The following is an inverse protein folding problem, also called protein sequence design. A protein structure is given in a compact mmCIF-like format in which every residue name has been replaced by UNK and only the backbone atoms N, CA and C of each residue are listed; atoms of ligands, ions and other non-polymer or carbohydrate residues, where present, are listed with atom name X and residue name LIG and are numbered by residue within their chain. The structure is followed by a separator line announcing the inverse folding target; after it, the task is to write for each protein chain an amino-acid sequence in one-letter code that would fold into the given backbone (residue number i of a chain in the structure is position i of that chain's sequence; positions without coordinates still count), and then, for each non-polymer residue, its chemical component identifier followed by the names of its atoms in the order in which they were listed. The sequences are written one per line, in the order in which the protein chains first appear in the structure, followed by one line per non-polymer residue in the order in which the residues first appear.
data_IF_332140631434
#
_entry.id   IF_332140631434
#
_cell.length_a   1.000
_cell.length_b   1.000
_cell.length_c   1.000
_cell.angle_alpha   90.00
_cell.angle_beta   90.00
_cell.angle_gamma   90.00
#
_symmetry.space_group_name_H-M   'P 1'
#
loop_
_entity.id
_entity.type
_entity.pdbx_description
1 polymer ?
#
# COMPACT_ATOMS: atom_id res chain seq x y z
N UNK A 1 49.06 -56.28 13.09
CA UNK A 1 49.18 -56.01 11.28
C UNK A 1 48.75 -56.99 10.77
N UNK A 2 48.15 -57.72 11.11
CA UNK A 2 46.83 -58.72 10.01
C UNK A 2 45.55 -57.65 9.92
N UNK A 3 45.18 -56.88 10.12
CA UNK A 3 43.95 -56.18 9.81
C UNK A 3 44.53 -55.10 8.66
N UNK A 4 45.57 -54.79 8.68
CA UNK A 4 46.05 -53.27 7.90
C UNK A 4 46.24 -54.16 6.19
N UNK A 5 46.83 -55.69 6.18
CA UNK A 5 47.01 -56.09 5.15
C UNK A 5 45.83 -56.65 4.51
N UNK A 6 44.79 -56.77 5.35
CA UNK A 6 43.22 -56.88 4.50
C UNK A 6 42.74 -56.03 4.64
N UNK A 7 43.06 -54.64 4.94
CA UNK A 7 42.13 -53.36 4.79
C UNK A 7 42.77 -52.77 3.20
N UNK A 8 44.23 -53.29 2.87
CA UNK A 8 45.39 -52.89 1.42
C UNK A 8 44.16 -53.27 0.61
N UNK A 9 43.94 -54.84 0.55
CA UNK A 9 43.77 -55.77 -0.38
C UNK A 9 42.35 -54.99 -0.97
N UNK A 10 41.22 -54.89 0.45
CA UNK A 10 40.35 -54.46 0.23
C UNK A 10 40.19 -53.39 -1.04
N UNK A 11 40.70 -52.65 -0.22
CA UNK A 11 40.87 -50.86 -1.02
C UNK A 11 41.08 -51.22 -2.91
N UNK A 12 42.38 -52.20 -2.70
CA UNK A 12 42.39 -52.46 -4.31
C UNK A 12 41.33 -52.66 -4.88
N UNK A 13 41.09 -54.08 -4.45
CA UNK A 13 39.78 -54.54 -5.07
C UNK A 13 38.82 -53.75 -5.36
N UNK A 14 38.35 -52.48 -4.81
CA UNK A 14 37.37 -51.22 -4.58
C UNK A 14 37.68 -50.73 -6.07
N UNK A 15 39.34 -50.08 -5.96
CA UNK A 15 40.09 -49.50 -6.88
C UNK A 15 39.51 -50.11 -8.15
N UNK A 16 40.15 -51.78 -8.65
CA UNK A 16 40.01 -52.31 -9.42
C UNK A 16 38.54 -52.02 -10.07
N UNK A 17 37.46 -52.32 -9.20
CA UNK A 17 35.97 -52.44 -9.53
C UNK A 17 35.48 -51.23 -9.90
N UNK A 18 35.64 -50.17 -9.54
CA UNK A 18 35.52 -48.81 -9.52
C UNK A 18 36.22 -48.37 -10.72
N UNK A 19 37.53 -49.31 -11.59
CA UNK A 19 38.67 -48.75 -12.70
C UNK A 19 37.31 -49.23 -13.91
N UNK A 20 37.05 -50.61 -13.94
CA UNK A 20 36.37 -51.85 -14.45
C UNK A 20 34.75 -51.12 -14.91
N UNK A 21 33.96 -50.46 -13.74
CA UNK A 21 32.76 -50.03 -13.96
C UNK A 21 32.69 -48.58 -15.01
N UNK A 22 33.69 -47.99 -14.69
CA UNK A 22 34.12 -46.39 -15.36
C UNK A 22 34.80 -46.71 -16.77
N UNK A 23 35.03 -47.95 -16.92
CA UNK A 23 35.52 -48.83 -18.45
C UNK A 23 34.42 -48.79 -19.34
N UNK A 24 33.64 -49.14 -18.40
CA UNK A 24 32.01 -49.98 -18.86
C UNK A 24 31.49 -48.57 -19.46
N UNK A 25 31.50 -47.66 -18.95
CA UNK A 25 30.53 -46.45 -18.46
C UNK A 25 31.55 -45.92 -20.02
N UNK A 26 32.34 -45.59 -20.14
CA UNK A 26 33.19 -45.07 -21.23
C UNK A 26 32.79 -46.43 -22.51
N UNK A 27 32.95 -47.28 -22.57
CA UNK A 27 32.35 -48.24 -23.59
C UNK A 27 30.99 -48.02 -24.10
N UNK A 28 30.00 -48.16 -23.36
CA UNK A 28 28.47 -47.61 -23.30
C UNK A 28 28.03 -46.30 -24.07
N UNK A 29 29.22 -44.82 -23.45
CA UNK A 29 29.00 -43.81 -24.11
C UNK A 29 29.87 -43.98 -25.52
N UNK A 30 30.43 -44.41 -25.80
CA UNK A 30 31.44 -44.36 -27.09
C UNK A 30 30.43 -45.25 -28.00
N UNK A 31 29.75 -47.03 -27.81
CA UNK A 31 28.88 -47.60 -28.63
C UNK A 31 28.01 -46.88 -28.48
N UNK A 32 27.22 -45.70 -28.01
CA UNK A 32 26.44 -44.91 -28.21
C UNK A 32 25.83 -44.04 -29.19
N UNK A 33 27.21 -43.44 -29.28
CA UNK A 33 28.10 -42.59 -30.51
C UNK A 33 27.88 -43.25 -31.55
N UNK A 34 28.68 -44.76 -31.60
CA UNK A 34 29.55 -45.29 -33.12
C UNK A 34 28.15 -46.43 -33.49
N UNK A 35 27.70 -47.32 -32.59
CA UNK A 35 26.47 -48.25 -33.03
C UNK A 35 25.28 -47.66 -33.72
N UNK A 36 24.69 -45.99 -33.26
CA UNK A 36 23.45 -45.63 -33.93
C UNK A 36 23.55 -44.31 -33.86
N UNK A 37 24.20 -43.89 -34.89
CA UNK A 37 24.45 -41.87 -35.56
C UNK A 37 22.99 -42.22 -35.25
N UNK A 38 22.05 -41.19 -34.94
CA UNK A 38 20.48 -41.12 -35.06
C UNK A 38 20.27 -40.78 -36.18
N UNK A 39 19.82 -41.85 -37.15
CA UNK A 39 19.30 -41.69 -38.79
C UNK A 39 18.85 -40.41 -39.17
N UNK A 40 19.00 -40.01 -39.87
CA UNK A 40 18.56 -38.65 -40.59
C UNK A 40 17.16 -38.40 -40.35
N UNK A 41 16.23 -39.66 -40.14
CA UNK A 41 15.19 -39.56 -40.17
C UNK A 41 14.48 -39.11 -38.58
N UNK A 42 15.57 -39.77 -37.87
CA UNK A 42 15.19 -39.77 -36.24
C UNK A 42 15.60 -38.00 -35.64
N UNK A 43 16.60 -37.66 -36.47
CA UNK A 43 17.69 -36.44 -36.23
C UNK A 43 16.78 -35.36 -36.72
N UNK A 44 15.67 -35.33 -37.67
CA UNK A 44 15.15 -34.64 -38.44
C UNK A 44 13.58 -34.61 -37.16
N UNK A 45 13.34 -35.41 -36.97
CA UNK A 45 12.19 -35.82 -35.67
C UNK A 45 12.11 -35.63 -34.51
N UNK A 46 13.83 -35.43 -33.72
CA UNK A 46 14.35 -34.74 -32.80
C UNK A 46 14.14 -33.19 -33.14
N UNK A 47 14.76 -32.85 -34.29
CA UNK A 47 14.99 -31.57 -34.19
C UNK A 47 13.58 -30.60 -34.27
N UNK A 48 12.47 -31.37 -34.98
CA UNK A 48 11.14 -30.60 -34.80
C UNK A 48 10.62 -31.05 -33.72
N UNK A 49 10.60 -31.79 -32.98
CA UNK A 49 10.24 -32.19 -31.65
C UNK A 49 11.07 -31.09 -30.82
N UNK A 50 11.93 -31.33 -30.77
CA UNK A 50 12.67 -29.90 -30.05
C UNK A 50 12.24 -28.02 -30.67
N UNK A 51 12.31 -28.09 -31.60
CA UNK A 51 11.71 -26.78 -32.09
C UNK A 51 9.91 -26.67 -31.80
N UNK A 52 9.33 -28.01 -31.40
CA UNK A 52 8.19 -27.75 -31.30
C UNK A 52 7.77 -27.42 -29.93
N UNK A 53 8.49 -28.17 -28.84
CA UNK A 53 9.10 -27.99 -27.56
C UNK A 53 9.93 -26.51 -27.22
N UNK A 54 10.86 -26.03 -27.84
CA UNK A 54 11.37 -24.94 -27.42
C UNK A 54 10.61 -24.06 -28.34
N UNK A 55 9.17 -23.72 -29.10
CA UNK A 55 8.63 -22.80 -29.44
C UNK A 55 7.63 -22.54 -28.34
N UNK A 56 6.93 -23.75 -27.58
CA UNK A 56 6.25 -23.87 -26.52
C UNK A 56 6.94 -23.65 -24.92
N UNK A 57 7.90 -23.70 -25.01
CA UNK A 57 8.85 -23.00 -24.13
C UNK A 57 8.83 -21.22 -23.84
N UNK A 58 9.27 -20.87 -25.29
CA UNK A 58 9.52 -19.26 -25.37
C UNK A 58 8.18 -18.64 -25.46
N UNK A 59 7.31 -19.38 -25.48
CA UNK A 59 5.35 -18.90 -25.64
C UNK A 59 5.49 -18.82 -23.95
N UNK A 60 5.52 -19.82 -23.60
CA UNK A 60 5.47 -19.84 -21.78
C UNK A 60 6.03 -18.91 -21.24
N UNK A 61 7.69 -19.07 -21.49
CA UNK A 61 8.45 -17.69 -20.70
C UNK A 61 7.77 -16.03 -20.86
N UNK A 62 7.37 -16.23 -22.44
CA UNK A 62 7.03 -14.86 -22.66
C UNK A 62 5.74 -14.30 -22.10
N UNK A 63 4.28 -15.50 -21.95
CA UNK A 63 3.54 -14.74 -20.86
C UNK A 63 3.63 -14.81 -19.54
N UNK A 64 4.45 -15.65 -18.87
CA UNK A 64 5.04 -15.58 -17.90
C UNK A 64 5.04 -13.99 -17.49
N UNK A 65 6.43 -13.98 -18.68
CA UNK A 65 7.24 -12.30 -18.30
C UNK A 65 5.83 -11.26 -18.57
N UNK A 66 4.79 -11.48 -19.01
CA UNK A 66 4.15 -10.51 -19.62
C UNK A 66 3.23 -10.23 -18.38
N UNK A 67 2.79 -11.02 -17.69
CA UNK A 67 1.96 -11.21 -16.95
C UNK A 67 2.73 -10.70 -15.50
N UNK A 68 4.16 -10.70 -15.22
CA UNK A 68 4.68 -10.99 -13.83
C UNK A 68 5.07 -9.23 -14.14
N UNK A 69 5.12 -8.87 -15.04
CA UNK A 69 5.56 -7.06 -15.34
C UNK A 69 3.67 -6.42 -15.08
N UNK A 70 2.80 -7.04 -15.59
CA UNK A 70 1.20 -6.12 -15.34
C UNK A 70 1.07 -6.49 -13.84
N UNK A 71 1.36 -7.13 -13.09
CA UNK A 71 1.08 -7.68 -11.53
C UNK A 71 2.46 -6.65 -10.74
N UNK A 72 3.57 -6.48 -11.51
CA UNK A 72 4.22 -5.56 -11.01
C UNK A 72 3.67 -4.11 -11.25
N UNK A 73 3.43 -3.42 -12.37
CA UNK A 73 2.44 -2.04 -12.80
C UNK A 73 1.74 -2.40 -11.58
N UNK A 74 0.61 -3.10 -11.71
CA UNK A 74 -0.36 -2.91 -10.86
C UNK A 74 -0.11 -2.94 -9.35
N UNK A 75 0.67 -3.25 -8.50
CA UNK A 75 1.44 -3.76 -7.46
C UNK A 75 1.61 -2.35 -7.18
N UNK A 76 2.63 -1.61 -8.02
CA UNK A 76 3.14 0.07 -8.19
C UNK A 76 2.45 0.93 -8.37
N UNK A 77 0.97 1.09 -8.50
CA UNK A 77 -0.19 1.90 -8.38
C UNK A 77 -0.44 1.92 -7.60
N UNK A 78 -0.50 0.66 -6.67
CA UNK A 78 -1.26 0.15 -5.38
C UNK A 78 0.06 1.25 -4.42
N UNK A 79 1.07 0.36 -4.31
CA UNK A 79 1.88 1.47 -3.62
C UNK A 79 2.20 2.66 -3.35
N UNK A 80 1.44 3.13 -4.65
CA UNK A 80 2.11 4.85 -5.36
C UNK A 80 0.37 5.78 -4.52
N UNK A 81 -0.29 4.77 -5.10
CA UNK A 81 -1.53 5.65 -4.45
C UNK A 81 -1.60 5.67 -2.39
N UNK A 82 -1.35 4.20 -2.14
CA UNK A 82 -0.80 4.38 -0.73
C UNK A 82 -0.37 5.60 -0.25
N UNK A 83 1.49 5.46 -0.70
CA UNK A 83 2.07 6.64 -0.75
C UNK A 83 1.26 8.15 -0.51
N UNK A 84 0.68 8.12 -1.50
CA UNK A 84 -0.26 9.50 -1.89
C UNK A 84 -0.58 9.94 -0.78
N UNK A 85 -1.63 9.02 0.10
CA UNK A 85 -2.60 9.27 1.27
C UNK A 85 -2.27 9.26 2.03
N UNK A 86 -0.78 8.73 2.49
CA UNK A 86 0.06 9.14 3.85
C UNK A 86 0.78 10.40 3.70
N UNK A 87 0.83 10.87 2.33
CA UNK A 87 1.20 12.44 2.27
C UNK A 87 -0.23 13.47 2.70
N UNK A 88 -1.32 12.98 2.22
CA UNK A 88 -2.48 13.40 1.98
C UNK A 88 -2.64 13.95 3.95
N UNK A 89 -2.37 12.62 4.66
CA UNK A 89 -2.58 12.53 5.93
C UNK A 89 -1.64 13.49 6.85
N UNK A 90 -0.12 13.06 6.46
CA UNK A 90 0.86 13.70 7.13
C UNK A 90 0.49 15.48 7.13
N UNK A 91 0.28 15.87 5.39
CA UNK A 91 0.08 17.23 5.64
C UNK A 91 -1.32 17.99 6.66
N UNK A 92 -2.22 16.91 6.75
CA UNK A 92 -3.19 17.84 7.72
C UNK A 92 -2.87 17.34 9.13
N UNK A 93 -2.46 16.40 9.35
CA UNK A 93 -1.66 16.31 10.68
C UNK A 93 -1.67 17.74 11.49
N UNK A 94 -0.44 18.18 10.77
CA UNK A 94 -0.08 19.62 11.93
C UNK A 94 -1.23 20.64 11.87
N UNK A 95 -2.09 20.85 11.06
CA UNK A 95 -2.99 22.44 11.57
C UNK A 95 -4.48 21.52 12.26
N UNK A 96 -4.34 19.98 12.08
CA UNK A 96 -5.48 19.67 12.86
C UNK A 96 -4.97 19.87 14.80
N UNK A 97 -3.44 19.06 14.85
CA UNK A 97 -3.44 19.54 15.90
C UNK A 97 -2.82 20.68 16.90
N UNK A 98 -2.80 21.71 16.10
CA UNK A 98 -2.98 23.22 16.55
C UNK A 98 -4.30 23.71 16.53
N UNK A 99 -5.28 23.24 15.46
CA UNK A 99 -6.65 22.99 16.22
C UNK A 99 -7.34 23.08 17.37
N UNK A 100 -6.34 21.09 17.92
CA UNK A 100 -7.28 20.73 19.04
C UNK A 100 -6.47 21.35 20.09
N UNK A 101 -5.44 21.30 20.09
CA UNK A 101 -4.80 22.84 21.17
C UNK A 101 -5.27 23.67 21.33
N UNK A 102 -5.68 24.67 20.33
CA UNK A 102 -6.09 25.52 20.64
C UNK A 102 -7.67 25.49 21.38
N UNK A 103 -8.06 24.46 20.89
CA UNK A 103 -9.79 24.04 21.59
C UNK A 103 -9.40 24.10 23.02
N UNK A 104 -8.47 23.44 23.81
CA UNK A 104 -8.29 23.04 24.45
C UNK A 104 -7.92 24.36 25.65
N UNK A 105 -7.08 25.55 24.59
CA UNK A 105 -7.19 26.87 25.44
C UNK A 105 -7.67 27.42 24.81
N UNK A 106 -8.67 27.37 24.82
CA UNK A 106 -10.18 27.72 24.89
C UNK A 106 -11.23 27.62 25.89
N UNK A 107 -10.77 26.21 26.53
CA UNK A 107 -11.35 25.91 27.58
C UNK A 107 -10.99 25.93 28.84
N UNK A 108 -9.36 25.78 28.92
CA UNK A 108 -8.50 26.33 30.16
C UNK A 108 -8.75 27.80 30.27
N UNK A 109 -8.86 28.58 29.40
CA UNK A 109 -9.32 30.04 29.09
C UNK A 109 -10.57 30.51 29.94
N UNK A 110 -11.57 29.28 29.28
CA UNK A 110 -12.65 30.09 30.22
C UNK A 110 -12.86 29.55 31.96
N UNK A 111 -11.89 28.05 32.10
CA UNK A 111 -11.76 28.10 33.20
C UNK A 111 -10.78 28.78 34.44
N UNK A 112 -9.78 29.82 33.84
CA UNK A 112 -9.17 30.64 34.50
C UNK A 112 -9.67 32.14 34.48
N UNK A 113 -10.86 32.29 33.71
CA UNK A 113 -11.77 33.82 33.82
C UNK A 113 -12.39 33.28 35.03
N UNK A 114 -13.21 32.03 35.46
CA UNK A 114 -14.25 31.66 36.59
C UNK A 114 -13.43 31.65 37.65
N UNK A 115 -11.88 31.37 37.59
CA UNK A 115 -11.28 31.20 38.87
C UNK A 115 -10.59 32.74 38.87
N UNK A 116 -10.90 33.76 37.92
CA UNK A 116 -10.56 35.34 38.42
C UNK A 116 -8.63 35.17 38.07
N UNK A 117 -8.39 34.07 37.78
CA UNK A 117 -6.79 33.44 37.40
C UNK A 117 -6.65 34.68 35.87
N UNK A 118 -6.27 35.96 36.05
CA UNK A 118 -5.35 36.60 35.07
C UNK A 118 -4.12 36.24 34.04
N UNK A 119 -3.32 35.98 35.28
CA UNK A 119 -2.27 35.73 34.38
C UNK A 119 -2.02 34.37 33.76
N UNK A 120 -2.78 33.88 34.22
CA UNK A 120 -2.91 32.26 33.61
C UNK A 120 -4.09 32.48 32.11
N UNK A 121 -4.70 33.55 32.66
CA UNK A 121 -5.88 33.32 31.53
C UNK A 121 -5.11 34.34 30.47
N UNK A 122 -3.88 35.02 30.53
CA UNK A 122 -3.20 35.63 29.46
C UNK A 122 -2.33 34.70 28.81
N UNK A 123 -1.77 34.07 29.75
CA UNK A 123 -0.57 33.22 28.99
C UNK A 123 -1.57 31.94 27.97
N UNK A 124 -2.93 31.83 28.52
CA UNK A 124 -3.79 30.43 27.55
C UNK A 124 -4.14 31.62 26.64
N UNK A 125 -4.84 32.77 26.65
CA UNK A 125 -5.09 33.73 25.35
C UNK A 125 -3.71 33.69 24.56
N UNK A 126 -2.54 34.03 24.63
CA UNK A 126 -1.45 34.28 23.98
C UNK A 126 -1.37 32.70 23.13
N UNK A 127 -1.69 31.44 23.97
CA UNK A 127 -1.09 30.12 23.65
C UNK A 127 -2.00 30.16 22.55
N UNK A 128 -3.74 30.18 22.73
CA UNK A 128 -4.62 29.90 21.83
C UNK A 128 -4.07 30.88 20.36
N UNK A 129 -3.43 32.60 20.19
CA UNK A 129 -3.59 33.14 19.36
C UNK A 129 -2.60 32.27 18.60
N UNK A 130 -1.56 31.79 19.14
CA UNK A 130 -0.25 30.94 18.42
C UNK A 130 -0.68 30.00 17.66
N UNK A 131 -1.39 28.92 18.45
CA UNK A 131 -1.87 27.54 17.32
C UNK A 131 -2.99 27.96 16.41
N UNK A 132 -4.03 28.81 16.85
CA UNK A 132 -4.64 29.47 15.51
C UNK A 132 -3.72 30.53 14.14
N UNK A 133 -2.70 31.07 14.64
CA UNK A 133 -1.60 31.31 14.01
C UNK A 133 -1.38 30.13 13.11
N UNK A 134 -0.63 29.10 13.90
CA UNK A 134 -0.05 28.05 13.35
C UNK A 134 -0.68 27.41 12.10
N UNK A 135 -2.11 26.91 13.18
CA UNK A 135 -3.20 26.19 11.95
C UNK A 135 -3.33 27.03 10.91
N UNK A 136 -3.95 28.37 10.68
CA UNK A 136 -3.94 29.26 9.58
C UNK A 136 -2.74 29.72 8.89
N UNK A 137 -1.54 29.57 9.51
CA UNK A 137 -0.37 29.54 8.22
C UNK A 137 -0.29 28.02 7.31
N UNK A 138 -0.41 26.35 8.44
CA UNK A 138 -0.59 25.45 7.31
C UNK A 138 -2.04 25.63 6.39
N UNK A 139 -3.05 26.06 7.08
CA UNK A 139 -3.99 25.46 6.06
C UNK A 139 -3.56 26.64 4.69
N UNK A 140 -3.18 27.78 4.67
CA UNK A 140 -2.68 28.65 3.77
C UNK A 140 -1.59 27.33 3.03
N UNK A 141 -0.56 26.75 3.21
CA UNK A 141 0.00 26.23 2.74
C UNK A 141 -0.09 24.97 1.62
N UNK A 142 -1.16 24.52 2.28
CA UNK A 142 -2.14 23.49 1.68
C UNK A 142 -2.76 23.97 1.09
N UNK A 143 -3.72 24.91 0.97
CA UNK A 143 -4.69 25.73 0.06
C UNK A 143 -3.24 26.40 -1.44
N UNK A 144 -2.39 26.79 -1.07
CA UNK A 144 -1.58 26.74 -2.54
C UNK A 144 -1.23 25.57 -3.41
N UNK A 145 -0.75 24.31 -2.16
CA UNK A 145 -0.51 23.36 -3.46
C UNK A 145 -1.50 22.70 -3.69
N UNK A 146 -2.96 22.45 -3.25
CA UNK A 146 -4.28 21.90 -3.97
C UNK A 146 -4.94 22.59 -4.85
N UNK A 147 -5.71 21.95 -6.10
CA UNK A 147 -6.12 22.64 -7.42
C UNK A 147 -7.68 22.09 -7.23
N UNK A 148 -8.82 22.59 -7.86
CA UNK A 148 -10.20 22.12 -8.21
C UNK A 148 -11.13 22.33 -6.93
N UNK A 149 -11.44 20.99 -6.57
CA UNK A 149 -12.43 20.77 -5.70
C UNK A 149 -11.49 21.61 -3.91
N UNK A 150 -10.73 20.73 -3.53
CA UNK A 150 -9.63 20.12 -2.85
C UNK A 150 -9.67 22.14 -2.38
N UNK A 151 -8.72 22.76 -3.18
CA UNK A 151 -8.64 24.48 -3.23
C UNK A 151 -9.74 24.70 -2.77
N UNK A 152 -10.99 24.91 -3.12
CA UNK A 152 -12.03 25.34 -2.92
C UNK A 152 -12.21 24.86 -1.31
N UNK A 153 -12.37 23.96 -0.89
CA UNK A 153 -12.27 23.36 0.73
C UNK A 153 -11.69 23.88 1.46
N UNK A 154 -10.04 23.53 1.10
CA UNK A 154 -8.87 24.60 2.01
C UNK A 154 -9.33 25.93 1.63
N UNK A 155 -9.77 26.66 0.88
CA UNK A 155 -9.92 27.99 0.76
C UNK A 155 -11.23 28.64 2.45
N UNK A 156 -12.04 27.38 1.72
CA UNK A 156 -13.05 28.19 3.02
C UNK A 156 -12.65 27.33 4.33
N UNK A 157 -11.58 26.34 4.51
CA UNK A 157 -11.02 26.42 5.56
C UNK A 157 -10.06 27.70 6.12
N UNK A 158 -9.44 27.73 5.80
CA UNK A 158 -8.68 28.96 5.23
C UNK A 158 -9.15 30.32 6.25
N UNK A 159 -10.39 30.50 5.35
CA UNK A 159 -11.21 31.46 5.65
C UNK A 159 -11.97 31.45 7.03
N UNK A 160 -12.19 30.14 7.81
CA UNK A 160 -13.04 29.63 8.82
C UNK A 160 -11.83 30.30 9.84
N UNK A 161 -10.68 29.40 9.66
CA UNK A 161 -9.11 29.43 10.31
C UNK A 161 -8.76 31.31 10.53
N UNK A 162 -9.48 32.15 9.48
CA UNK A 162 -8.83 33.76 9.55
C UNK A 162 -9.85 34.31 10.61
N UNK A 163 -11.09 33.91 10.23
CA UNK A 163 -11.96 34.22 11.49
C UNK A 163 -12.16 33.96 12.95
N UNK A 164 -11.58 33.04 13.15
CA UNK A 164 -11.40 32.64 14.72
C UNK A 164 -10.39 33.15 14.89
N UNK A 165 -9.05 33.29 14.17
CA UNK A 165 -7.96 34.59 14.63
C UNK A 165 -8.27 35.32 15.31
N UNK A 166 -8.98 36.20 14.17
CA UNK A 166 -9.57 37.15 14.05
C UNK A 166 -10.28 37.88 15.49
N UNK A 167 -11.55 36.95 15.69
CA UNK A 167 -12.04 36.92 17.02
C UNK A 167 -10.81 36.38 18.10
N UNK A 168 -9.71 35.62 18.20
CA UNK A 168 -9.19 35.39 19.03
C UNK A 168 -7.91 37.09 19.71
N UNK A 169 -7.39 37.53 18.45
CA UNK A 169 -7.04 38.97 18.33
C UNK A 169 -7.62 39.51 18.94
N UNK A 170 -9.29 39.89 19.01
CA UNK A 170 -10.07 40.86 19.41
C UNK A 170 -10.06 40.95 20.97
N UNK A 171 -10.25 39.93 21.59
CA UNK A 171 -10.08 39.48 22.93
C UNK A 171 -9.17 40.21 24.07
N UNK A 172 -9.61 41.30 24.59
CA UNK A 172 -8.47 41.74 25.61
C UNK A 172 -9.28 41.56 27.08
N UNK A 173 -8.56 41.07 27.87
CA UNK A 173 -8.81 40.45 29.29
C UNK A 173 -8.92 41.95 30.14
N UNK A 174 -10.28 41.74 30.78
CA UNK A 174 -9.97 43.42 31.40
C UNK A 174 -9.06 43.40 32.65
N UNK A 175 -9.28 44.69 33.30
CA UNK A 175 -7.62 44.54 34.51
C UNK A 175 -8.49 44.33 35.65
N UNK A 176 -8.33 43.77 36.37
CA UNK A 176 -8.74 42.95 37.76
C UNK A 176 -9.56 43.98 38.42
N UNK A 177 -9.37 45.19 38.65
CA UNK A 177 -10.09 46.42 39.26
C UNK A 177 -11.17 47.03 38.18
N UNK A 178 -11.53 46.00 37.40
CA UNK A 178 -12.73 46.33 36.27
C UNK A 178 -14.23 46.41 36.58
N UNK A 179 -15.09 47.23 37.41
CA UNK A 179 -16.40 47.24 37.77
C UNK A 179 -17.20 46.36 36.83
N UNK A 180 -17.05 46.06 35.59
CA UNK A 180 -17.68 44.78 34.78
C UNK A 180 -16.86 43.77 34.39
N UNK A 181 -15.97 43.40 35.27
CA UNK A 181 -15.43 42.45 34.86
C UNK A 181 -16.10 41.04 34.91
N UNK A 182 -17.24 40.51 35.25
CA UNK A 182 -18.50 39.90 34.76
C UNK A 182 -19.07 39.68 33.41
N UNK A 183 -19.29 40.94 33.02
CA UNK A 183 -19.92 41.37 31.81
C UNK A 183 -19.10 40.78 30.91
N UNK A 184 -17.87 41.71 31.29
CA UNK A 184 -16.49 41.26 30.27
C UNK A 184 -16.03 39.69 30.25
N UNK A 185 -15.85 38.77 30.88
CA UNK A 185 -15.94 37.34 30.85
C UNK A 185 -16.77 36.50 30.46
N UNK A 186 -18.35 37.04 30.67
CA UNK A 186 -19.37 36.41 30.11
C UNK A 186 -19.58 36.49 28.34
N UNK A 187 -18.88 37.53 27.84
CA UNK A 187 -18.50 38.48 26.57
C UNK A 187 -17.55 37.80 26.07
N UNK A 188 -16.43 37.05 26.62
CA UNK A 188 -15.60 36.77 26.00
C UNK A 188 -16.09 34.88 26.48
N UNK A 189 -16.45 34.65 27.11
CA UNK A 189 -16.76 33.41 26.97
C UNK A 189 -17.76 32.76 26.06
N UNK A 190 -18.30 33.68 25.31
CA UNK A 190 -19.36 33.71 24.49
C UNK A 190 -18.79 33.44 23.28
N UNK A 191 -17.70 34.63 22.97
CA UNK A 191 -16.67 34.29 22.16
C UNK A 191 -15.84 33.21 21.72
N UNK A 192 -15.88 32.66 22.84
CA UNK A 192 -15.01 30.99 23.19
C UNK A 192 -15.79 29.89 22.55
N UNK A 193 -16.71 29.99 23.02
CA UNK A 193 -17.77 29.02 23.33
C UNK A 193 -18.95 28.76 22.47
N UNK A 194 -19.42 30.05 22.66
CA UNK A 194 -20.93 30.30 21.81
C UNK A 194 -20.72 29.79 20.20
N UNK A 195 -22.19 29.56 19.45
CA UNK A 195 -22.26 28.96 18.40
C UNK A 195 -21.49 29.79 16.88
N UNK A 196 -21.05 30.44 17.08
CA UNK A 196 -19.72 31.13 16.43
C UNK A 196 -18.65 31.61 17.25
N UNK A 197 -18.90 30.84 18.34
CA UNK A 197 -17.11 30.70 18.90
C UNK A 197 -16.50 30.13 18.58
N UNK A 198 -15.27 30.58 18.72
CA UNK A 198 -13.75 30.14 18.10
C UNK A 198 -13.52 28.45 18.33
N UNK A 199 -13.82 28.11 18.99
CA UNK A 199 -13.85 26.45 19.17
C UNK A 199 -15.17 25.82 18.49
N UNK A 200 -16.40 26.44 18.23
CA UNK A 200 -17.07 25.69 17.38
C UNK A 200 -16.35 26.19 15.87
N UNK A 201 -15.73 26.98 15.47
CA UNK A 201 -15.29 27.30 14.41
C UNK A 201 -14.06 26.18 14.17
N UNK A 202 -13.17 25.68 15.33
CA UNK A 202 -11.91 25.17 15.04
C UNK A 202 -12.69 23.99 14.90
N UNK A 203 -13.79 23.27 15.70
CA UNK A 203 -14.47 22.45 15.38
C UNK A 203 -15.29 21.58 14.27
N UNK A 204 -15.23 22.47 13.52
CA UNK A 204 -16.11 22.37 11.84
C UNK A 204 -14.87 21.70 11.14
N UNK A 205 -13.53 23.02 11.00
CA UNK A 205 -12.70 22.71 10.89
C UNK A 205 -12.05 21.51 10.67
N UNK A 206 -12.08 20.77 11.80
CA UNK A 206 -11.15 19.65 12.70
C UNK A 206 -12.21 18.57 11.98
N UNK A 207 -13.30 18.54 11.88
CA UNK A 207 -14.09 17.78 11.55
C UNK A 207 -14.20 17.39 9.50
N UNK A 208 -14.21 18.91 9.11
CA UNK A 208 -13.79 19.02 7.39
C UNK A 208 -12.78 18.07 7.43
N UNK A 209 -11.50 18.32 7.95
CA UNK A 209 -9.90 17.84 7.93
C UNK A 209 -10.52 16.27 7.93
N UNK A 210 -11.40 15.62 9.05
CA UNK A 210 -11.19 14.08 9.46
C UNK A 210 -12.41 13.53 8.37
N UNK A 211 -13.16 14.27 7.51
CA UNK A 211 -13.80 13.90 6.88
C UNK A 211 -13.27 13.56 5.20
N UNK A 212 -12.00 14.53 5.07
CA UNK A 212 -11.33 14.81 4.19
C UNK A 212 -10.21 13.13 4.17
N UNK A 213 -9.79 13.21 5.11
CA UNK A 213 -8.78 11.85 5.31
C UNK A 213 -9.65 10.39 4.83
N UNK A 214 -11.13 10.41 5.72
CA UNK A 214 -12.28 9.45 5.61
C UNK A 214 -12.25 9.44 3.94
N UNK A 215 -12.32 10.45 3.58
CA UNK A 215 -12.68 9.73 1.94
C UNK A 215 -11.37 9.61 0.86
N UNK A 216 -10.38 9.90 1.69
CA UNK A 216 -9.26 9.73 0.71
C UNK A 216 -9.27 8.01 1.20
N UNK A 217 -9.29 7.74 2.45
CA UNK A 217 -8.87 6.16 2.76
C UNK A 217 -9.75 5.41 1.80
N UNK A 218 -11.18 5.80 1.76
CA UNK A 218 -12.18 5.05 1.10
C UNK A 218 -11.48 4.59 -0.45
N UNK A 219 -11.30 6.11 -0.84
CA UNK A 219 -11.02 5.60 -2.26
C UNK A 219 -10.21 5.19 -2.49
N UNK A 220 -8.86 5.08 -1.61
CA UNK A 220 -7.91 3.34 -1.97
C UNK A 220 -8.21 2.21 -1.92
N UNK A 221 -9.39 2.24 -0.25
CA UNK A 221 -9.93 0.77 0.10
C UNK A 221 -10.32 0.13 -1.38
N UNK A 222 -11.56 1.15 -1.98
CA UNK A 222 -12.36 1.03 -3.43
C UNK A 222 -11.68 0.28 -4.46
N UNK A 223 -10.28 1.17 -4.36
CA UNK A 223 -9.66 0.68 -5.86
C UNK A 223 -8.56 -0.59 -5.42
N UNK A 224 -7.93 -0.99 -4.19
CA UNK A 224 -7.43 -2.25 -4.00
C UNK A 224 -8.57 -3.22 -3.66
N UNK A 225 -9.29 -2.87 -3.63
CA UNK A 225 -10.54 -3.99 -3.50
C UNK A 225 -11.36 -4.25 -4.91
N UNK A 226 -11.47 -3.03 -5.86
CA UNK A 226 -11.61 -3.55 -7.16
C UNK A 226 -10.53 -4.32 -8.07
N UNK A 227 -9.57 -4.11 -7.81
CA UNK A 227 -8.12 -4.42 -8.14
C UNK A 227 -8.34 -6.38 -7.94
N UNK A 228 -8.23 -6.83 -6.56
CA UNK A 228 -8.81 -7.74 -6.02
C UNK A 228 -9.02 -8.61 -6.73
N UNK A 229 -10.93 -8.22 -6.53
CA UNK A 229 -11.61 -8.96 -7.73
C UNK A 229 -11.17 -9.05 -8.79
N UNK A 230 -10.54 -8.09 -9.78
CA UNK A 230 -10.44 -8.59 -11.51
C UNK A 230 -9.08 -9.14 -10.94
N UNK A 231 -8.38 -9.38 -9.92
CA UNK A 231 -7.41 -10.52 -9.98
C UNK A 231 -7.55 -12.21 -9.37
N UNK A 232 -8.88 -11.81 -8.98
CA UNK A 232 -9.35 -13.35 -8.41
C UNK A 232 -10.75 -13.51 -10.05
N UNK A 233 -10.92 -12.79 -10.42
CA UNK A 233 -11.80 -13.07 -11.41
C UNK A 233 -10.91 -13.69 -12.73
N UNK A 234 -9.96 -13.15 -12.92
CA UNK A 234 -8.90 -13.73 -14.20
C UNK A 234 -8.32 -15.33 -13.60
N UNK A 235 -8.07 -15.41 -12.50
CA UNK A 235 -7.35 -16.54 -11.88
C UNK A 235 -8.47 -17.71 -12.20
N UNK A 236 -9.44 -17.48 -11.58
CA UNK A 236 -11.20 -18.09 -11.55
C UNK A 236 -10.85 -18.64 -12.96
N UNK A 237 -10.87 -17.65 -14.05
CA UNK A 237 -10.83 -17.74 -15.72
C UNK A 237 -9.74 -18.81 -15.88
N UNK A 238 -8.67 -18.84 -15.58
CA UNK A 238 -7.55 -19.50 -15.96
C UNK A 238 -7.65 -21.00 -15.65
N UNK A 239 -8.27 -21.09 -14.10
CA UNK A 239 -8.32 -22.35 -13.48
C UNK A 239 -9.56 -23.07 -14.30
N UNK A 240 -10.32 -22.51 -15.03
CA UNK A 240 -11.59 -22.82 -16.02
C UNK A 240 -10.96 -23.35 -16.81
N UNK A 241 -10.09 -22.71 -17.70
CA UNK A 241 -9.24 -22.69 -19.00
C UNK A 241 -8.68 -23.93 -18.40
N UNK A 242 -8.25 -24.30 -17.73
CA UNK A 242 -6.85 -25.20 -17.24
C UNK A 242 -7.85 -26.58 -16.85
N UNK A 243 -8.66 -26.23 -16.84
CA UNK A 243 -9.48 -27.62 -16.41
C UNK A 243 -10.19 -27.98 -17.79
N UNK A 244 -10.92 -27.18 -18.43
CA UNK A 244 -11.40 -27.47 -19.52
C UNK A 244 -10.40 -28.37 -20.86
N UNK A 245 -9.08 -27.64 -20.81
CA UNK A 245 -7.68 -27.89 -21.69
C UNK A 245 -7.70 -29.45 -21.34
N UNK A 246 -7.91 -30.19 -19.78
CA UNK A 246 -7.09 -31.55 -19.59
C UNK A 246 -8.30 -32.40 -19.47
N UNK A 247 -9.48 -32.06 -20.02
CA UNK A 247 -11.24 -33.10 -20.25
C UNK A 247 -11.10 -33.46 -21.39
N UNK A 248 -10.29 -32.80 -22.94
CA UNK A 248 -9.93 -32.89 -24.47
C UNK A 248 -9.02 -33.86 -24.42
N UNK A 249 -9.28 -35.12 -23.49
CA UNK A 249 -8.49 -36.38 -23.87
C UNK A 249 -8.80 -37.27 -25.09
N UNK A 250 -7.71 -38.07 -25.41
CA UNK A 250 -7.91 -38.31 -26.99
C UNK A 250 -9.30 -39.18 -26.51
N UNK A 251 -10.39 -38.80 -27.98
CA UNK A 251 -11.83 -39.73 -28.33
C UNK A 251 -10.98 -40.65 -28.16
N UNK A 252 -11.64 -41.85 -27.28
CA UNK A 252 -11.04 -43.81 -27.82
C UNK A 252 -11.93 -43.23 -29.05
N UNK A 253 -10.85 -43.91 -29.92
CA UNK A 253 -11.53 -44.42 -31.61
C UNK A 253 -11.99 -45.58 -31.57
N UNK A 254 -13.34 -45.25 -31.05
CA UNK A 254 -14.28 -46.97 -31.38
C UNK A 254 -14.53 -47.26 -32.47
N UNK A 255 -13.61 -48.57 -32.67
CA UNK A 255 -13.32 -49.18 -33.80
C UNK A 255 -14.54 -49.62 -34.21
N UNK A 256 -14.90 -49.46 -35.30
CA UNK A 256 -16.38 -50.50 -35.93
C UNK A 256 -16.29 -51.26 -35.79
N UNK A 257 -16.95 -52.04 -35.02
CA UNK A 257 -17.04 -53.44 -34.69
C UNK A 257 -17.27 -54.08 -36.04
N UNK A 258 -16.46 -55.20 -36.69
CA UNK A 258 -16.82 -56.18 -37.94
C UNK A 258 -18.03 -57.04 -37.66
N UNK A 259 -19.30 -56.40 -38.04
CA UNK A 259 -20.50 -57.51 -38.11
C UNK A 259 -20.09 -58.47 -38.96
N UNK A 260 -19.67 -59.69 -38.05
CA UNK A 260 -19.87 -60.81 -39.43
C UNK A 260 -21.25 -61.11 -39.23
N UNK A 261 -21.97 -61.47 -40.87
CA UNK A 261 -22.40 -62.75 -41.35
C UNK A 261 -22.21 -62.80 -42.77
#
# INVERSE_FOLDING_TARGET
MVFDAVAGTVQEFIDYALTIVSLMIIYYVVKFFVVAPPSDEEKRRQEQEREEKGARLRGWLGEKHTKMKEDQIAREEVLKKQREQQHREDRIRYPKSSLVEAVGNCEDLSRYLDRKDFSSAESQLRRLQKNLHLATHYLRAIRKKEKGKLYEMFDKLYGYGGVALSKADKIKLPASNDPEIEDKFNSIKTELSGNKGIKEICGLIIKALDDFVEHAKAEVAKDVVEERTQQEAQRQTERQVQRRGRSGGPQAVVRPGSSRR
#
